data_IF_682490682763
#
_entry.id   IF_682490682763
#
_cell.length_a   1.000
_cell.length_b   1.000
_cell.length_c   1.000
_cell.angle_alpha   90.00
_cell.angle_beta   90.00
_cell.angle_gamma   90.00
#
_symmetry.space_group_name_H-M   'P 1'
#
loop_
_entity.id
_entity.type
_entity.pdbx_description
1 polymer ?
#
# COMPACT_ATOMS: atom_id res chain seq x y z
N UNK A 1 -19.67 -0.03 17.17
CA UNK A 1 -18.89 0.95 16.90
C UNK A 1 -18.64 1.08 15.05
N UNK A 2 -18.56 2.16 14.68
CA UNK A 2 -18.34 2.24 12.92
C UNK A 2 -16.45 1.18 12.91
N UNK A 3 -15.95 0.33 12.24
CA UNK A 3 -14.66 0.49 12.06
C UNK A 3 -14.19 1.63 11.64
N UNK A 4 -12.33 1.61 11.71
CA UNK A 4 -12.22 2.88 11.07
C UNK A 4 -10.30 2.31 10.57
N UNK A 5 -10.44 3.06 9.31
CA UNK A 5 -9.95 2.44 8.59
C UNK A 5 -8.68 3.37 8.03
N UNK A 6 -7.28 3.55 8.14
CA UNK A 6 -6.58 4.36 7.59
C UNK A 6 -5.37 4.26 7.02
N UNK A 7 -5.73 4.65 5.62
CA UNK A 7 -6.08 5.02 4.57
C UNK A 7 -4.32 6.00 3.59
N UNK A 8 -3.85 5.22 2.93
CA UNK A 8 -2.51 6.03 2.99
C UNK A 8 -1.97 6.16 1.23
N UNK A 9 -1.71 7.58 1.12
CA UNK A 9 -1.69 7.55 -0.28
C UNK A 9 -0.71 8.32 -0.30
N UNK A 10 0.16 7.78 -1.92
CA UNK A 10 0.89 8.72 -2.40
C UNK A 10 0.36 10.34 -2.95
N UNK A 11 1.87 11.61 -2.38
CA UNK A 11 1.20 12.73 -2.91
C UNK A 11 1.67 13.05 -3.98
N UNK A 12 2.57 11.90 -4.89
CA UNK A 12 2.83 11.78 -6.31
C UNK A 12 1.93 11.31 -6.96
N UNK A 13 0.90 10.63 -6.61
CA UNK A 13 -0.27 10.34 -7.39
C UNK A 13 -0.42 8.98 -6.78
N UNK A 14 -1.80 8.62 -7.21
CA UNK A 14 -2.49 7.10 -6.66
C UNK A 14 -3.39 6.28 -7.88
N UNK A 15 -3.26 5.20 -7.87
CA UNK A 15 -4.35 4.00 -9.07
C UNK A 15 -5.68 4.61 -8.83
N UNK A 16 -6.26 5.18 -9.50
CA UNK A 16 -7.73 5.45 -8.91
C UNK A 16 -8.46 4.17 -8.32
N UNK A 17 -8.63 3.19 -8.76
CA UNK A 17 -9.55 1.87 -9.02
C UNK A 17 -8.90 1.65 -7.83
N UNK A 18 -7.79 1.32 -7.39
CA UNK A 18 -6.85 0.83 -6.06
C UNK A 18 -7.61 1.36 -5.19
N UNK A 19 -7.98 2.76 -5.35
CA UNK A 19 -8.66 3.70 -4.10
C UNK A 19 -10.13 3.41 -3.70
N UNK A 20 -10.68 3.67 -4.74
CA UNK A 20 -12.28 3.81 -5.04
C UNK A 20 -12.62 2.29 -4.99
N UNK A 21 -11.68 1.19 -5.60
CA UNK A 21 -12.33 -0.09 -5.12
C UNK A 21 -12.34 -0.85 -3.97
N UNK A 22 -12.05 -0.89 -2.60
CA UNK A 22 -11.93 -0.82 -1.75
C UNK A 22 -13.14 0.11 -0.85
N UNK A 23 -12.60 1.35 -1.31
CA UNK A 23 -13.82 2.65 -0.50
C UNK A 23 -15.25 2.03 -0.97
N UNK A 24 -15.44 1.62 -2.19
CA UNK A 24 -16.93 1.49 -2.12
C UNK A 24 -17.16 -0.11 -1.11
N UNK A 25 -16.49 -0.68 -0.76
CA UNK A 25 -17.03 -1.47 -0.11
C UNK A 25 -17.08 -1.51 1.15
N UNK A 26 -15.64 -0.56 1.59
CA UNK A 26 -15.50 -0.21 3.25
C UNK A 26 -16.75 0.47 3.58
N UNK A 27 -17.09 1.93 2.18
CA UNK A 27 -18.52 2.52 2.87
C UNK A 27 -19.71 2.05 3.16
N UNK A 28 -19.95 0.92 2.55
CA UNK A 28 -21.11 0.09 1.89
C UNK A 28 -21.10 -0.87 3.55
N UNK A 29 -20.23 -0.83 4.10
CA UNK A 29 -20.07 -1.75 5.33
C UNK A 29 -20.06 -0.67 6.11
N UNK A 30 -20.38 0.32 6.20
CA UNK A 30 -20.22 1.89 7.36
C UNK A 30 -18.73 2.08 7.87
N UNK A 31 -17.94 1.76 7.58
CA UNK A 31 -16.70 1.72 8.07
C UNK A 31 -16.57 3.33 7.38
N UNK A 32 -15.45 4.56 8.66
CA UNK A 32 -14.61 5.05 8.29
C UNK A 32 -13.41 5.21 7.54
N UNK A 33 -13.11 5.71 6.73
CA UNK A 33 -11.83 5.92 5.76
C UNK A 33 -11.15 6.90 6.52
N UNK A 34 -10.11 7.51 6.75
CA UNK A 34 -9.28 8.35 7.28
C UNK A 34 -8.18 7.98 6.02
N UNK A 35 -7.59 9.31 5.76
CA UNK A 35 -7.00 9.57 4.87
C UNK A 35 -5.11 10.34 5.22
N UNK A 36 -4.17 9.62 5.05
CA UNK A 36 -3.03 10.23 5.74
C UNK A 36 -2.04 10.32 4.29
N UNK A 37 -1.19 11.28 4.03
CA UNK A 37 -0.12 11.44 3.34
C UNK A 37 0.83 11.70 4.02
N UNK A 38 2.24 12.03 2.81
CA UNK A 38 3.58 12.09 3.70
C UNK A 38 3.28 13.47 4.42
N UNK A 39 3.08 14.05 3.95
CA UNK A 39 3.43 16.17 3.93
C UNK A 39 1.83 16.78 4.40
N UNK A 40 0.51 15.96 4.30
CA UNK A 40 -0.50 16.39 4.34
C UNK A 40 -1.23 16.83 3.73
N UNK A 41 -0.25 16.70 2.27
CA UNK A 41 -0.73 17.30 0.85
C UNK A 41 -1.62 16.34 0.56
N UNK A 42 -2.51 17.27 -0.40
CA UNK A 42 -3.98 16.48 -1.25
C UNK A 42 -3.30 15.29 -2.00
N UNK A 43 -3.72 14.00 -1.90
CA UNK A 43 -3.03 13.08 -3.36
C UNK A 43 -4.15 13.36 -4.41
N UNK A 44 -3.73 13.16 -5.32
CA UNK A 44 -4.82 12.85 -7.24
C UNK A 44 -4.21 12.02 -7.54
N UNK A 45 -5.58 11.54 -8.58
CA UNK A 45 -5.04 10.33 -8.93
C UNK A 45 -4.47 10.26 -10.28
N UNK A 46 -4.01 9.28 -10.29
CA UNK A 46 -3.03 9.33 -11.89
C UNK A 46 -3.86 9.47 -13.40
N UNK A 47 -3.63 10.37 -14.15
CA UNK A 47 -4.35 10.16 -14.99
C UNK A 47 -4.75 9.30 -15.86
N UNK A 48 -3.86 8.35 -16.34
CA UNK A 48 -4.28 6.71 -16.99
C UNK A 48 -5.37 6.06 -16.21
N UNK A 49 -5.84 6.52 -14.98
CA UNK A 49 -6.51 5.71 -14.01
C UNK A 49 -7.89 6.26 -13.91
N UNK A 50 -8.09 7.37 -14.75
CA UNK A 50 -9.11 7.79 -14.59
C UNK A 50 -9.84 8.07 -16.15
N UNK A 51 -8.78 7.65 -16.64
CA UNK A 51 -8.86 7.96 -18.75
C UNK A 51 -9.69 6.56 -18.93
N UNK A 52 -11.10 6.60 -19.42
CA UNK A 52 -12.00 5.33 -19.62
C UNK A 52 -11.33 5.12 -21.49
N UNK A 53 -11.28 3.42 -20.78
CA UNK A 53 -10.17 2.78 -22.52
C UNK A 53 -8.19 3.20 -22.22
N UNK A 54 -7.64 3.32 -21.02
CA UNK A 54 -6.59 3.76 -21.41
C UNK A 54 -5.95 1.73 -21.72
N UNK A 55 -5.21 1.72 -21.99
CA UNK A 55 -4.41 0.46 -23.09
C UNK A 55 -3.21 0.46 -22.38
N UNK A 56 -2.62 -0.20 -21.69
CA UNK A 56 -1.34 -0.79 -21.47
C UNK A 56 -0.96 -1.71 -21.90
N UNK A 57 -0.10 -0.99 -22.50
CA UNK A 57 1.28 -1.78 -23.39
C UNK A 57 1.75 -3.32 -23.07
N UNK A 58 2.34 -3.04 -21.89
CA UNK A 58 2.59 -4.12 -20.94
C UNK A 58 1.48 -5.49 -21.06
N UNK A 59 0.49 -5.15 -20.65
CA UNK A 59 -0.71 -6.22 -20.20
C UNK A 59 -1.42 -6.03 -21.60
N UNK A 60 -1.10 -5.47 -22.85
CA UNK A 60 -1.38 -5.61 -24.08
C UNK A 60 -3.68 -5.67 -24.09
N UNK A 61 -3.84 -4.56 -23.18
CA UNK A 61 -5.35 -4.79 -23.14
C UNK A 61 -5.58 -3.50 -22.11
N UNK A 62 -7.11 -3.16 -22.20
CA UNK A 62 -7.45 -1.46 -21.49
C UNK A 62 -7.65 -2.27 -20.03
N UNK A 63 -7.14 -1.29 -19.58
CA UNK A 63 -7.27 -1.54 -17.90
C UNK A 63 -7.97 -0.69 -16.93
N UNK A 64 -8.30 0.68 -17.77
CA UNK A 64 -9.47 1.45 -16.77
C UNK A 64 -10.46 1.24 -17.63
N UNK A 65 -11.89 1.07 -17.04
CA UNK A 65 -13.01 0.93 -17.23
C UNK A 65 -13.77 2.11 -17.19
N UNK A 66 -14.75 2.38 -17.72
CA UNK A 66 -15.65 3.85 -17.50
C UNK A 66 -16.22 3.81 -16.27
N UNK A 67 -16.73 2.81 -15.82
CA UNK A 67 -17.32 2.79 -13.91
C UNK A 67 -16.50 3.13 -13.40
N UNK A 68 -15.06 2.66 -13.04
CA UNK A 68 -14.03 3.47 -12.15
C UNK A 68 -13.34 4.24 -12.54
N UNK A 69 -13.08 4.25 -13.45
CA UNK A 69 -12.59 5.83 -14.54
C UNK A 69 -13.65 6.84 -13.78
N UNK A 70 -15.41 6.93 -13.88
CA UNK A 70 -15.73 7.96 -13.20
C UNK A 70 -15.93 8.15 -11.64
N UNK A 71 -16.07 6.80 -10.85
CA UNK A 71 -15.86 6.67 -9.17
C UNK A 71 -14.83 7.38 -8.86
N UNK A 72 -13.56 7.07 -9.71
CA UNK A 72 -12.37 7.66 -9.40
C UNK A 72 -12.05 9.78 -9.83
N UNK A 73 -12.81 9.71 -10.82
CA UNK A 73 -12.90 11.26 -10.24
C UNK A 73 -14.29 11.90 -9.79
N UNK A 74 -15.05 11.17 -9.54
CA UNK A 74 -16.01 11.83 -8.17
C UNK A 74 -15.06 11.42 -7.35
N UNK A 75 -14.39 11.02 -6.77
CA UNK A 75 -13.71 11.03 -5.34
C UNK A 75 -12.42 11.89 -5.60
N UNK A 76 -12.03 12.25 -6.67
CA UNK A 76 -10.79 12.92 -6.78
C UNK A 76 -11.01 14.71 -6.69
N UNK A 77 -12.27 14.81 -7.52
CA UNK A 77 -13.15 16.08 -7.46
C UNK A 77 -14.06 16.21 -6.00
N UNK A 78 -13.75 15.45 -4.75
CA UNK A 78 -14.79 15.90 -4.09
C UNK A 78 -14.05 16.56 -2.75
N UNK A 79 -14.37 16.94 -1.70
CA UNK A 79 -13.67 16.85 -0.38
C UNK A 79 -12.75 16.23 0.15
N UNK A 80 -13.42 14.50 -0.52
CA UNK A 80 -13.16 13.06 0.54
C UNK A 80 -11.19 13.09 1.32
N UNK A 81 -10.73 13.71 -0.44
CA UNK A 81 -9.36 13.52 0.23
C UNK A 81 -8.50 15.07 0.76
N UNK A 82 -8.90 15.87 1.13
CA UNK A 82 -8.96 17.58 1.70
C UNK A 82 -8.60 17.00 2.98
N UNK A 83 -7.41 17.82 3.16
CA UNK A 83 -6.92 17.98 4.84
C UNK A 83 -6.39 16.40 5.48
N UNK A 84 -5.40 15.58 4.66
CA UNK A 84 -4.99 14.02 4.81
C UNK A 84 -4.09 14.56 6.20
N UNK A 85 -3.97 13.17 7.23
CA UNK A 85 -2.93 13.34 8.28
C UNK A 85 -1.60 13.52 7.65
N UNK A 86 -0.81 14.26 8.26
CA UNK A 86 0.63 14.87 7.99
C UNK A 86 1.29 13.73 8.55
N UNK A 87 1.86 12.41 7.89
CA UNK A 87 2.57 11.61 8.34
C UNK A 87 4.55 12.27 9.17
N UNK A 88 4.42 13.32 8.14
CA UNK A 88 6.11 14.02 8.77
C UNK A 88 5.67 14.67 10.10
N UNK A 89 4.13 15.26 10.61
CA UNK A 89 3.88 15.79 11.86
C UNK A 89 4.27 15.43 12.41
N UNK A 90 3.05 13.87 12.30
CA UNK A 90 3.01 12.86 13.12
C UNK A 90 3.81 11.85 14.19
N UNK A 91 4.86 11.16 13.05
CA UNK A 91 5.44 10.22 13.53
C UNK A 91 6.66 11.05 13.63
N UNK A 92 7.91 10.76 14.25
CA UNK A 92 9.47 11.42 14.89
C UNK A 92 10.15 10.61 13.66
N UNK A 93 11.26 11.36 13.07
CA UNK A 93 12.02 10.91 12.54
C UNK A 93 13.05 10.54 12.99
N UNK A 94 13.67 8.99 12.25
CA UNK A 94 14.90 8.68 13.63
C UNK A 94 16.07 9.37 13.17
N UNK A 95 17.02 9.45 14.24
CA UNK A 95 17.97 10.08 14.11
C UNK A 95 19.29 9.39 13.47
N UNK A 96 20.13 9.86 12.45
CA UNK A 96 21.30 8.92 12.03
C UNK A 96 22.27 8.97 13.21
N UNK A 97 23.07 7.76 13.20
CA UNK A 97 23.78 7.37 13.97
C UNK A 97 24.91 8.68 14.34
N UNK A 98 25.37 9.46 13.35
CA UNK A 98 26.58 10.31 13.44
C UNK A 98 25.56 11.70 14.00
N UNK A 99 24.81 11.81 14.55
CA UNK A 99 24.09 12.63 15.27
C UNK A 99 24.54 13.44 16.14
N UNK A 100 24.75 14.38 16.50
CA UNK A 100 24.99 15.02 18.21
C UNK A 100 24.12 14.70 19.10
N UNK A 101 24.72 13.73 20.27
CA UNK A 101 23.77 13.42 21.06
C UNK A 101 23.06 12.28 20.35
N UNK A 102 23.44 11.43 20.01
CA UNK A 102 22.67 10.04 19.11
C UNK A 102 22.12 9.41 20.14
N UNK A 103 22.48 9.05 21.01
CA UNK A 103 21.55 8.05 22.20
C UNK A 103 20.25 8.44 22.50
N UNK A 104 20.62 9.99 23.20
CA UNK A 104 19.52 10.64 24.00
C UNK A 104 18.37 11.10 22.49
N UNK A 105 19.00 11.49 21.74
CA UNK A 105 17.97 11.45 20.32
C UNK A 105 17.17 9.66 20.35
N UNK A 106 17.52 9.13 20.17
CA UNK A 106 17.24 7.80 19.87
C UNK A 106 16.29 7.38 21.22
N UNK A 107 16.47 7.48 22.45
CA UNK A 107 15.64 7.43 23.34
C UNK A 107 14.52 8.52 23.00
N UNK A 108 14.11 9.43 22.67
CA UNK A 108 13.21 10.19 22.61
C UNK A 108 12.51 10.29 21.13
N UNK A 109 13.53 9.51 20.17
CA UNK A 109 12.47 8.82 19.10
C UNK A 109 11.61 7.59 19.21
N UNK A 110 12.38 6.63 20.50
CA UNK A 110 11.63 5.84 20.48
C UNK A 110 9.88 5.81 21.78
N UNK A 111 10.44 6.94 22.26
CA UNK A 111 9.91 7.08 23.47
C UNK A 111 8.39 8.04 22.76
N UNK A 112 8.37 8.93 21.78
CA UNK A 112 7.63 10.20 20.75
C UNK A 112 6.76 8.61 20.18
N UNK A 113 7.83 7.64 19.19
CA UNK A 113 7.33 6.68 18.43
C UNK A 113 5.79 5.52 18.76
N UNK A 114 6.17 5.07 20.47
CA UNK A 114 5.44 4.32 21.04
C UNK A 114 4.19 5.41 22.03
N UNK A 115 4.04 6.49 21.58
CA UNK A 115 3.10 7.88 22.06
C UNK A 115 2.12 7.16 20.55
N UNK A 116 3.02 7.78 19.49
CA UNK A 116 2.71 7.43 18.16
C UNK A 116 1.38 5.79 17.75
N UNK A 117 2.01 5.12 18.31
CA UNK A 117 1.56 3.77 18.28
C UNK A 117 0.47 3.60 19.44
N UNK A 118 0.58 3.75 20.08
CA UNK A 118 -1.18 4.17 21.51
C UNK A 118 -2.13 4.63 20.30
N UNK A 119 -1.72 6.19 19.52
CA UNK A 119 -2.76 6.51 18.81
C UNK A 119 -3.38 5.83 17.87
N UNK A 120 -2.32 5.07 17.51
CA UNK A 120 -2.86 3.64 16.59
C UNK A 120 -4.02 3.00 16.44
N UNK A 121 -4.38 2.94 17.63
CA UNK A 121 -5.17 1.83 18.70
C UNK A 121 -6.43 2.54 18.32
N UNK A 122 -6.71 3.42 17.77
CA UNK A 122 -8.26 4.12 17.66
C UNK A 122 -8.64 3.27 15.64
N UNK A 123 -7.44 2.74 15.08
CA UNK A 123 -7.54 2.08 14.04
C UNK A 123 -7.85 0.56 13.78
N UNK A 124 -8.79 -0.07 12.98
CA UNK A 124 -9.12 -1.48 12.95
C UNK A 124 -8.40 -2.23 12.09
N UNK A 125 -7.56 -0.88 10.73
CA UNK A 125 -6.89 -1.59 9.56
C UNK A 125 -5.94 -0.45 9.01
N UNK A 126 -4.76 -0.55 8.52
CA UNK A 126 -3.63 -0.25 7.73
C UNK A 126 -4.44 -0.38 5.86
N UNK A 127 -4.31 0.54 5.04
CA UNK A 127 -4.93 0.24 3.83
C UNK A 127 -3.32 0.95 3.13
N UNK A 128 -2.74 0.45 2.34
CA UNK A 128 -1.49 1.26 1.49
C UNK A 128 -2.22 0.93 0.28
N UNK A 129 -2.76 1.81 -0.53
CA UNK A 129 -2.70 2.52 -1.98
C UNK A 129 -1.73 2.48 -3.25
N UNK A 130 -1.48 1.76 -3.95
CA UNK A 130 -0.63 1.39 -4.77
C UNK A 130 -0.68 2.52 -6.02
N UNK A 131 -0.60 2.49 -7.35
CA UNK A 131 -0.24 3.00 -8.43
C UNK A 131 1.15 3.33 -8.43
N UNK A 132 2.16 4.14 -9.40
CA UNK A 132 3.49 4.64 -9.07
C UNK A 132 3.63 5.36 -8.29
N UNK A 133 3.00 6.17 -7.71
CA UNK A 133 3.26 7.54 -6.91
C UNK A 133 3.99 7.22 -5.43
N UNK A 134 3.74 6.27 -5.05
CA UNK A 134 4.43 5.00 -3.43
C UNK A 134 5.49 4.83 -4.13
N UNK A 135 6.15 4.68 -5.12
CA UNK A 135 7.94 4.64 -5.26
C UNK A 135 8.66 5.79 -4.90
N UNK A 136 8.07 6.49 -4.83
CA UNK A 136 8.60 7.83 -4.34
C UNK A 136 8.62 8.81 -3.43
N UNK A 137 7.28 8.52 -2.27
CA UNK A 137 7.26 9.25 -0.69
C UNK A 137 6.80 8.11 -0.05
N UNK A 138 6.65 7.19 -0.05
CA UNK A 138 6.11 5.59 0.61
C UNK A 138 7.21 4.74 1.04
N UNK A 139 7.38 3.80 -0.43
CA UNK A 139 8.46 2.86 -0.33
C UNK A 139 9.75 2.77 0.79
N UNK A 140 10.26 4.06 1.28
CA UNK A 140 11.64 4.12 1.57
C UNK A 140 10.86 5.41 2.65
N UNK A 141 10.20 5.73 3.47
CA UNK A 141 9.75 6.64 4.03
C UNK A 141 9.72 5.54 5.79
N UNK A 142 10.77 5.95 5.98
CA UNK A 142 11.06 5.62 7.44
C UNK A 142 9.51 5.52 8.81
N UNK A 143 9.12 6.68 8.19
CA UNK A 143 7.64 6.87 9.18
C UNK A 143 6.61 6.64 9.08
N UNK A 144 6.33 6.04 7.74
CA UNK A 144 5.25 5.06 7.33
C UNK A 144 5.89 3.27 7.72
N UNK A 145 7.23 3.44 7.26
CA UNK A 145 7.52 1.47 8.33
C UNK A 145 7.21 1.39 10.09
N UNK A 146 7.30 2.75 10.42
CA UNK A 146 6.55 2.92 11.99
C UNK A 146 5.72 3.11 11.67
N UNK A 147 4.52 3.28 11.14
CA UNK A 147 2.80 3.43 11.26
C UNK A 147 2.97 1.82 11.02
N UNK A 148 3.28 1.18 9.64
CA UNK A 148 3.35 -0.23 9.36
C UNK A 148 4.04 -1.32 10.79
N UNK A 149 4.74 -1.10 11.19
CA UNK A 149 5.63 -1.85 12.35
C UNK A 149 4.18 -1.53 13.71
N UNK A 150 3.73 -0.20 14.11
CA UNK A 150 2.89 0.18 15.39
C UNK A 150 1.61 -1.39 14.25
N UNK A 151 0.78 -1.01 13.35
CA UNK A 151 -0.17 -2.00 13.27
C UNK A 151 0.40 -3.36 13.49
N UNK A 152 1.54 -3.59 13.06
CA UNK A 152 2.00 -5.42 13.09
C UNK A 152 2.01 -5.64 14.19
N UNK A 153 2.64 -4.57 14.95
CA UNK A 153 2.70 -4.78 16.47
C UNK A 153 1.24 -4.84 17.60
N UNK A 154 0.42 -4.21 17.30
CA UNK A 154 -1.20 -4.10 17.81
C UNK A 154 -1.76 -5.47 16.90
N UNK A 155 -1.43 -6.04 16.11
CA UNK A 155 -1.79 -7.57 15.75
C UNK A 155 -2.71 -7.13 14.75
N UNK A 156 -3.13 -5.66 14.07
CA UNK A 156 -4.17 -5.40 13.20
C UNK A 156 -4.00 -5.62 11.61
N UNK A 157 -4.63 -6.15 10.75
CA UNK A 157 -4.73 -6.26 9.70
C UNK A 157 -4.46 -5.09 8.82
N UNK A 158 -2.79 -5.53 8.35
CA UNK A 158 -2.51 -4.46 7.38
C UNK A 158 -2.64 -5.03 5.65
N UNK A 159 -3.53 -3.84 4.80
CA UNK A 159 -3.85 -3.68 3.41
C UNK A 159 -2.74 -3.35 2.62
N UNK A 160 -2.19 -4.04 1.00
CA UNK A 160 -1.72 -2.59 0.23
C UNK A 160 -2.03 -3.92 -1.06
N UNK A 161 -1.77 -3.02 -2.07
CA UNK A 161 -1.91 -3.19 -3.32
C UNK A 161 -1.14 -2.61 -4.25
N UNK A 162 -0.65 -3.43 -5.31
CA UNK A 162 -0.04 -3.03 -6.42
C UNK A 162 1.83 -2.47 -5.70
N UNK A 163 1.78 -1.36 -6.59
CA UNK A 163 2.91 -0.45 -5.33
C UNK A 163 3.18 -0.36 -4.19
N UNK A 164 2.20 -0.21 -3.80
CA UNK A 164 2.06 -0.11 -2.68
C UNK A 164 2.54 -1.48 -1.08
N UNK A 165 2.20 -2.71 -1.78
CA UNK A 165 3.31 -3.64 -1.28
C UNK A 165 4.25 -3.50 -1.13
N UNK A 166 5.40 -2.65 -1.89
CA UNK A 166 6.91 -2.62 -1.55
C UNK A 166 7.07 -2.03 0.01
N UNK A 167 6.17 -1.27 0.13
CA UNK A 167 6.34 -0.86 1.48
C UNK A 167 6.30 -1.91 2.68
N UNK A 168 5.94 -3.07 2.29
CA UNK A 168 6.13 -4.08 3.34
C UNK A 168 7.40 -4.70 2.83
N UNK A 169 8.24 -4.85 1.93
CA UNK A 169 9.31 -5.27 1.65
C UNK A 169 10.09 -4.73 2.62
N UNK A 170 10.37 -3.44 2.42
CA UNK A 170 11.49 -2.48 2.95
C UNK A 170 10.66 -2.15 4.88
N UNK A 171 9.82 -2.56 5.37
CA UNK A 171 10.00 -2.40 6.30
C UNK A 171 10.60 -3.51 7.04
N UNK A 172 11.16 -3.52 7.99
CA UNK A 172 11.81 -4.80 8.93
C UNK A 172 11.64 -4.54 10.33
N UNK A 173 11.47 -5.66 10.85
CA UNK A 173 11.64 -6.12 12.31
C UNK A 173 12.76 -5.80 12.88
N UNK A 174 12.81 -4.85 14.19
CA UNK A 174 13.92 -4.39 14.75
C UNK A 174 15.07 -5.75 15.14
N UNK A 175 14.30 -6.83 15.92
CA UNK A 175 15.38 -8.10 16.22
C UNK A 175 15.55 -8.85 15.45
N UNK A 176 14.80 -9.45 14.40
CA UNK A 176 15.55 -10.04 13.40
C UNK A 176 15.85 -9.16 12.33
N UNK A 177 15.39 -8.72 12.40
CA UNK A 177 16.40 -7.10 10.94
C UNK A 177 15.69 -8.09 9.87
N UNK A 178 15.16 -8.79 9.41
CA UNK A 178 14.28 -9.21 8.24
C UNK A 178 13.04 -8.55 7.99
N UNK A 179 12.65 -8.30 6.60
CA UNK A 179 11.19 -7.56 6.15
C UNK A 179 10.03 -8.64 7.12
N UNK A 180 9.23 -7.60 7.12
CA UNK A 180 8.09 -8.36 8.19
C UNK A 180 7.17 -9.23 7.42
N UNK A 181 7.50 -9.19 6.22
CA UNK A 181 6.83 -10.08 5.55
C UNK A 181 8.01 -12.04 5.26
N UNK A 182 8.87 -11.95 6.09
CA UNK A 182 9.83 -12.86 5.57
C UNK A 182 8.63 -13.94 6.10
N UNK A 183 9.17 -15.28 5.47
CA UNK A 183 7.65 -16.34 5.64
C UNK A 183 6.56 -16.10 5.38
N UNK A 184 6.05 -14.98 4.76
CA UNK A 184 4.80 -14.77 4.32
C UNK A 184 4.61 -15.02 2.80
N UNK A 185 3.43 -15.34 2.65
CA UNK A 185 2.33 -15.70 1.51
C UNK A 185 1.78 -14.30 0.72
N UNK A 186 2.43 -13.76 -0.42
CA UNK A 186 2.06 -12.55 -0.73
C UNK A 186 1.89 -12.25 -2.49
N UNK A 187 0.94 -11.67 -2.55
CA UNK A 187 1.08 -10.64 -3.99
C UNK A 187 1.43 -9.54 -3.90
N UNK A 188 1.68 -8.72 -5.28
CA UNK A 188 1.76 -7.81 -5.68
C UNK A 188 1.75 -7.43 -6.94
N UNK A 189 2.67 -6.16 -7.63
CA UNK A 189 2.68 -5.65 -8.84
C UNK A 189 3.62 -6.74 -9.44
N UNK A 190 3.29 -7.02 -10.38
CA UNK A 190 4.21 -8.76 -11.07
C UNK A 190 5.02 -7.80 -12.12
N UNK A 191 5.94 -8.71 -12.18
CA UNK A 191 6.35 -8.23 -13.52
C UNK A 191 6.43 -8.47 -15.06
N UNK A 192 5.43 -9.19 -15.04
CA UNK A 192 4.14 -8.84 -16.49
C UNK A 192 3.81 -7.57 -16.81
N UNK A 193 3.40 -6.49 -15.66
CA UNK A 193 2.86 -5.50 -15.67
C UNK A 193 4.38 -4.64 -15.89
N UNK A 194 5.27 -4.36 -16.21
CA UNK A 194 6.40 -3.70 -15.89
C UNK A 194 7.46 -4.09 -17.27
N UNK A 195 7.34 -5.27 -17.77
CA UNK A 195 8.37 -5.63 -19.20
C UNK A 195 7.15 -6.34 -20.13
N UNK A 196 7.54 -6.24 -21.45
CA UNK A 196 6.82 -7.41 -22.49
C UNK A 196 7.74 -7.74 -23.11
N UNK A 197 8.04 -9.03 -23.11
CA UNK A 197 9.17 -10.24 -23.48
C UNK A 197 10.22 -10.10 -23.25
N UNK A 198 10.28 -9.45 -22.12
CA UNK A 198 11.80 -9.46 -21.35
C UNK A 198 12.39 -8.26 -21.69
N UNK A 199 12.09 -7.35 -22.39
CA UNK A 199 12.90 -7.01 -23.30
C UNK A 199 13.34 -5.33 -22.10
N UNK A 200 12.36 -5.62 -21.06
CA UNK A 200 12.45 -3.93 -19.87
C UNK A 200 11.71 -3.41 -19.98
N UNK A 201 11.40 -2.27 -19.12
CA UNK A 201 10.35 -1.45 -18.97
C UNK A 201 10.45 -0.69 -20.60
N UNK A 202 8.97 -0.59 -20.98
CA UNK A 202 8.90 -0.29 -22.25
C UNK A 202 7.92 0.73 -22.23
N UNK A 203 7.51 1.65 -21.92
CA UNK A 203 6.50 1.93 -22.24
C UNK A 203 5.55 2.43 -21.62
N UNK A 204 5.51 1.72 -20.44
CA UNK A 204 4.23 1.74 -19.88
C UNK A 204 4.02 2.79 -18.70
N UNK A 205 4.91 3.16 -17.97
CA UNK A 205 5.17 4.65 -17.26
C UNK A 205 5.55 5.76 -17.92
N UNK A 206 4.93 6.49 -18.91
CA UNK A 206 5.93 7.71 -19.19
C UNK A 206 5.93 8.89 -18.52
N UNK A 207 4.91 9.14 -17.74
CA UNK A 207 5.05 10.24 -16.12
C UNK A 207 5.95 9.96 -15.83
N UNK A 208 6.52 8.96 -14.74
CA UNK A 208 7.69 8.77 -13.99
C UNK A 208 8.76 7.99 -14.40
N UNK A 209 8.79 7.38 -15.40
CA UNK A 209 10.08 6.30 -16.12
C UNK A 209 10.03 5.20 -15.22
N UNK A 210 10.78 4.06 -15.81
CA UNK A 210 10.92 2.79 -14.61
C UNK A 210 11.15 3.12 -13.61
N UNK A 211 10.28 1.85 -13.06
CA UNK A 211 10.86 1.39 -11.56
C UNK A 211 12.29 1.23 -11.36
N UNK A 212 12.77 2.21 -9.94
CA UNK A 212 14.29 2.15 -10.05
C UNK A 212 14.80 -0.11 -9.85
N UNK A 213 13.62 -0.25 -9.44
CA UNK A 213 13.71 -2.00 -9.07
C UNK A 213 12.39 -2.74 -9.53
N UNK A 214 12.20 -3.84 -10.40
CA UNK A 214 11.14 -4.63 -10.39
C UNK A 214 10.56 -5.17 -9.05
N UNK A 215 9.43 -4.82 -8.87
CA UNK A 215 8.99 -5.02 -7.26
C UNK A 215 9.02 -6.69 -7.10
N UNK A 216 8.40 -7.41 -7.98
CA UNK A 216 8.08 -8.75 -8.07
C UNK A 216 9.29 -9.40 -7.66
N UNK A 217 10.37 -9.02 -8.08
CA UNK A 217 12.08 -9.75 -7.44
C UNK A 217 12.47 -8.75 -6.07
N UNK A 218 11.78 -7.57 -5.90
CA UNK A 218 12.23 -7.14 -4.47
C UNK A 218 11.19 -8.54 -3.45
N UNK A 219 9.83 -8.58 -4.02
CA UNK A 219 9.20 -9.18 -3.08
C UNK A 219 9.57 -10.31 -3.06
N UNK A 220 9.84 -11.29 -4.08
CA UNK A 220 10.55 -12.36 -3.82
C UNK A 220 11.69 -12.58 -2.75
N UNK A 221 12.57 -11.99 -2.89
CA UNK A 221 14.21 -11.73 -1.71
C UNK A 221 13.15 -11.52 -0.46
N UNK A 222 12.18 -10.55 0.28
CA UNK A 222 11.74 -10.36 0.70
C UNK A 222 11.10 -11.52 1.79
N UNK A 223 10.19 -11.87 0.95
CA UNK A 223 9.97 -12.98 1.77
C UNK A 223 10.62 -14.44 1.97
N UNK A 224 11.64 -14.67 1.46
CA UNK A 224 12.87 -15.35 2.03
C UNK A 224 12.03 -16.19 1.10
N UNK A 225 12.90 -17.74 1.95
CA UNK A 225 13.16 -19.13 1.68
C UNK A 225 11.55 -19.98 2.14
N UNK A 226 11.04 -19.30 3.22
CA UNK A 226 9.36 -19.91 3.73
C UNK A 226 8.50 -19.55 3.74
N UNK A 227 8.29 -18.46 2.23
CA UNK A 227 7.43 -17.66 2.37
C UNK A 227 7.11 -17.58 0.54
N UNK A 228 6.22 -17.26 -0.18
CA UNK A 228 6.01 -16.82 -1.37
C UNK A 228 5.69 -16.06 -1.56
N UNK A 229 6.12 -15.44 -3.21
CA UNK A 229 5.06 -14.91 -3.87
C UNK A 229 4.36 -15.35 -4.99
N UNK A 230 3.28 -14.62 -4.84
CA UNK A 230 1.87 -15.06 -5.55
C UNK A 230 1.98 -14.29 -6.74
N UNK A 231 2.92 -14.83 -7.80
CA UNK A 231 2.86 -13.11 -9.06
C UNK A 231 1.68 -13.76 -9.60
N UNK A 232 1.37 -14.81 -9.80
CA UNK A 232 0.10 -15.43 -10.91
C UNK A 232 0.60 -15.41 -12.24
N UNK A 233 0.40 -16.22 -13.38
CA UNK A 233 0.72 -16.92 -14.56
C UNK A 233 -0.52 -16.22 -15.60
N UNK A 234 -0.82 -15.48 -16.67
CA UNK A 234 -1.75 -15.30 -17.34
C UNK A 234 -2.53 -14.10 -16.67
N UNK A 235 -2.00 -13.01 -16.47
CA UNK A 235 -2.83 -11.51 -16.03
C UNK A 235 -3.93 -12.08 -15.10
N UNK A 236 -4.03 -13.45 -14.31
CA UNK A 236 -5.06 -13.32 -13.33
C UNK A 236 -5.14 -12.48 -11.95
N UNK A 237 -6.34 -12.97 -11.87
CA UNK A 237 -6.28 -11.74 -10.22
C UNK A 237 -5.72 -12.40 -9.63
N UNK A 238 -4.83 -11.83 -8.12
CA UNK A 238 -4.10 -12.63 -7.22
C UNK A 238 -4.62 -11.78 -6.32
N UNK A 239 -5.15 -11.95 -4.84
CA UNK A 239 -5.34 -11.75 -3.70
C UNK A 239 -5.06 -12.27 -2.25
N UNK A 240 -3.80 -12.17 -2.11
CA UNK A 240 -3.71 -12.91 -0.72
C UNK A 240 -3.55 -12.62 0.50
N UNK A 241 -4.33 -13.35 1.46
CA UNK A 241 -4.43 -13.31 2.89
C UNK A 241 -3.53 -13.84 3.50
N UNK A 242 -2.59 -13.34 4.04
CA UNK A 242 -1.62 -14.17 5.15
C UNK A 242 -1.39 -13.45 6.66
N UNK A 243 -2.50 -13.73 7.46
CA UNK A 243 -2.58 -12.83 8.44
C UNK A 243 -1.41 -12.09 9.17
N UNK A 244 -1.35 -11.16 9.47
CA UNK A 244 -1.48 -9.99 9.28
C UNK A 244 -1.56 -8.96 7.62
N UNK A 245 -0.84 -9.45 6.93
CA UNK A 245 -0.83 -8.82 5.67
C UNK A 245 -2.29 -9.76 4.81
N UNK A 246 -2.80 -8.50 4.22
CA UNK A 246 -3.56 -8.56 2.53
C UNK A 246 -2.81 -7.72 1.53
N UNK A 247 -2.68 -8.52 0.61
CA UNK A 247 -1.70 -8.47 -0.66
C UNK A 247 -2.69 -8.48 -1.76
N UNK A 248 -2.84 -7.34 -2.69
CA UNK A 248 -3.90 -7.71 -3.76
C UNK A 248 -2.38 -6.80 -4.95
N UNK A 249 -2.54 -7.85 -6.45
CA UNK A 249 -2.01 -7.41 -7.48
C UNK A 249 -1.62 -6.12 -8.14
N UNK A 250 -3.04 -6.05 -8.59
CA UNK A 250 -2.86 -4.90 -9.36
C UNK A 250 -4.85 -4.60 -9.41
N UNK A 251 -5.28 -3.37 -9.72
CA UNK A 251 -6.03 -2.78 -9.72
C UNK A 251 -7.51 -3.14 -10.10
N UNK A 252 -7.48 -4.56 -10.82
CA UNK A 252 -8.43 -5.28 -11.28
C UNK A 252 -8.56 -6.60 -9.75
N UNK A 253 -7.71 -6.26 -8.80
CA UNK A 253 -8.48 -6.86 -7.41
C UNK A 253 -8.48 -6.51 -6.29
N UNK A 254 -8.83 -4.95 -6.92
CA UNK A 254 -9.03 -4.16 -5.87
C UNK A 254 -10.47 -4.23 -4.82
N UNK A 255 -11.30 -4.10 -6.05
CA UNK A 255 -12.84 -4.48 -4.94
C UNK A 255 -12.71 -5.57 -4.20
N UNK A 256 -11.80 -7.08 -4.50
CA UNK A 256 -11.76 -8.00 -3.86
C UNK A 256 -11.07 -7.80 -2.58
N UNK A 257 -9.96 -7.39 -2.48
CA UNK A 257 -9.02 -6.44 -1.39
C UNK A 257 -9.82 -5.85 -0.35
N UNK A 258 -11.19 -5.16 -0.56
CA UNK A 258 -11.75 -4.04 0.12
C UNK A 258 -12.96 -5.57 0.75
N UNK A 259 -13.25 -6.12 0.00
CA UNK A 259 -13.86 -7.51 0.28
C UNK A 259 -13.30 -8.05 1.56
N UNK A 260 -12.48 -8.58 0.87
CA UNK A 260 -11.74 -9.41 2.05
C UNK A 260 -11.55 -8.86 3.33
N UNK A 261 -10.93 -7.20 3.54
CA UNK A 261 -10.96 -6.18 4.82
C UNK A 261 -11.98 -6.88 4.86
N UNK A 262 -13.12 -6.58 4.90
CA UNK A 262 -14.41 -6.94 5.56
C UNK A 262 -14.65 -7.78 6.20
N UNK A 263 -14.49 -9.13 5.44
CA UNK A 263 -14.14 -10.36 6.04
C UNK A 263 -13.65 -10.52 7.03
N UNK A 264 -12.22 -10.36 6.86
CA UNK A 264 -11.57 -10.41 7.91
C UNK A 264 -11.67 -9.72 9.49
N UNK A 265 -12.21 -8.32 9.44
CA UNK A 265 -12.68 -7.26 10.31
C UNK A 265 -13.85 -7.90 11.13
N UNK A 266 -15.03 -8.70 9.94
CA UNK A 266 -15.81 -9.22 10.94
C UNK A 266 -16.18 -10.37 11.23
N UNK A 267 -15.26 -11.36 9.83
CA UNK A 267 -15.40 -12.90 10.41
C UNK A 267 -14.02 -13.46 11.10
N UNK A 268 -13.52 -12.57 11.17
CA UNK A 268 -12.12 -12.83 11.69
C UNK A 268 -11.45 -14.01 10.38
N UNK A 269 -12.06 -14.00 9.22
CA UNK A 269 -10.44 -14.31 8.02
C UNK A 269 -8.95 -14.39 8.67
N UNK A 270 -8.10 -15.22 8.17
CA UNK A 270 -7.00 -15.16 8.86
C UNK A 270 -6.17 -15.78 6.70
N UNK A 271 -6.83 -16.62 6.63
CA UNK A 271 -6.30 -17.04 4.98
C UNK A 271 -7.01 -17.05 3.91
N UNK A 272 -6.70 -16.35 2.50
CA UNK A 272 -7.37 -16.31 1.67
C UNK A 272 -6.07 -16.55 0.25
N UNK A 273 -6.62 -17.29 -0.59
CA UNK A 273 -5.81 -17.30 -2.65
C UNK A 273 -5.03 -18.12 -2.29
N UNK A 274 -4.44 -18.95 -1.22
CA UNK A 274 -3.00 -19.77 -1.26
C UNK A 274 -3.51 -21.18 -0.10
#
# INVERSE_FOLDING_TARGET
MSKKILVVLSEWGYWGEELVGPLEVLDAAGYESVFMTNKGKRANALPPSYTPGYFDPPLDKVVTDEYYANLTKQVDESTRLDNPINLSAWFPERPFFNSTNYGHKLEEYYTTRDKCWEDLKQYDALLLVGGSGPILDMVNNQRLHDVILGFLALGKLIAAECYGVACLAFARDWVERKSIIWGKHITGHALEYDYKDGTGFLHADINIGPPPYPLELILRDAVGPDGQFHGGVGRTRSTILDYPFLTGRSTQDSRLVGETMVKVLEEGLRRYGW
#
